data_IF_226639985361
#
_entry.id   IF_226639985361
#
_cell.length_a   1.000
_cell.length_b   1.000
_cell.length_c   1.000
_cell.angle_alpha   90.00
_cell.angle_beta   90.00
_cell.angle_gamma   90.00
#
_symmetry.space_group_name_H-M   'P 1'
#
loop_
_entity.id
_entity.type
_entity.pdbx_description
1 polymer ?
#
# COMPACT_ATOMS: atom_id res chain seq x y z
N UNK A 1 12.81 -12.53 22.86
CA UNK A 1 13.65 -11.39 22.65
C UNK A 1 14.55 -11.66 22.28
N UNK A 2 15.83 -12.58 22.51
CA UNK A 2 17.04 -12.67 22.01
C UNK A 2 16.78 -13.15 20.52
N UNK A 3 15.49 -13.66 20.07
CA UNK A 3 15.22 -14.04 18.57
C UNK A 3 15.00 -13.22 17.14
N UNK A 4 14.02 -11.55 18.22
CA UNK A 4 14.10 -10.55 17.09
C UNK A 4 15.03 -9.89 17.11
N UNK A 5 16.53 -9.65 18.02
CA UNK A 5 17.85 -8.65 18.16
C UNK A 5 18.43 -9.86 16.92
N UNK A 6 18.25 -11.06 16.77
CA UNK A 6 19.00 -12.22 15.89
C UNK A 6 18.69 -11.52 14.48
N UNK A 7 17.17 -11.59 14.18
CA UNK A 7 16.92 -11.48 13.01
C UNK A 7 17.03 -10.21 12.66
N UNK A 8 17.16 -9.04 13.33
CA UNK A 8 17.70 -7.62 12.95
C UNK A 8 19.18 -7.53 12.66
N UNK A 9 19.79 -8.26 13.77
CA UNK A 9 21.57 -8.47 12.59
C UNK A 9 21.79 -9.21 11.64
N UNK A 10 20.91 -10.50 11.40
CA UNK A 10 20.88 -11.06 10.65
C UNK A 10 20.08 -10.29 8.94
N UNK A 11 19.11 -10.01 9.22
CA UNK A 11 18.87 -8.82 8.62
C UNK A 11 19.81 -7.77 7.73
N UNK A 12 20.55 -7.49 8.32
CA UNK A 12 21.98 -6.64 7.89
C UNK A 12 23.19 -7.46 7.41
N UNK A 13 22.90 -8.51 7.71
CA UNK A 13 23.83 -9.74 6.78
C UNK A 13 23.47 -10.37 5.70
N UNK A 14 21.78 -10.09 5.57
CA UNK A 14 20.99 -11.33 4.67
C UNK A 14 22.08 -11.27 3.30
N UNK A 15 22.02 -12.27 3.25
CA UNK A 15 22.97 -12.26 1.90
C UNK A 15 21.93 -11.96 0.27
N UNK A 16 22.70 -11.81 -0.56
CA UNK A 16 22.07 -11.70 -2.29
C UNK A 16 20.78 -11.06 -2.51
N UNK A 17 20.66 -10.05 -3.08
CA UNK A 17 19.55 -10.27 -4.08
C UNK A 17 18.11 -10.27 -3.96
N UNK A 18 17.41 -10.73 -3.01
CA UNK A 18 15.99 -10.32 -2.56
C UNK A 18 15.88 -8.95 -2.39
N UNK A 19 15.72 -8.52 -3.19
CA UNK A 19 14.95 -6.70 -3.25
C UNK A 19 14.02 -7.03 -1.78
N UNK A 20 13.61 -6.20 -0.99
CA UNK A 20 13.18 -6.00 0.66
C UNK A 20 12.17 -5.38 -0.25
N UNK A 21 10.95 -6.01 0.11
CA UNK A 21 9.07 -5.43 -0.33
C UNK A 21 9.10 -4.44 1.08
N UNK A 22 7.95 -3.21 0.62
CA UNK A 22 7.42 -2.45 1.53
C UNK A 22 6.41 -2.34 2.35
N UNK A 23 5.66 -3.61 2.03
CA UNK A 23 3.67 -3.90 2.00
C UNK A 23 3.76 -4.10 3.22
N UNK A 24 2.63 -3.85 3.60
CA UNK A 24 1.56 -4.29 5.08
C UNK A 24 1.91 -5.92 4.91
N UNK A 25 1.40 -6.60 4.36
CA UNK A 25 1.28 -8.17 4.56
C UNK A 25 2.26 -9.16 3.93
N UNK A 26 3.51 -8.58 3.37
CA UNK A 26 4.59 -8.97 2.79
C UNK A 26 6.02 -7.79 3.00
N UNK A 27 6.72 -8.31 3.13
CA UNK A 27 7.90 -7.37 3.63
C UNK A 27 8.50 -6.76 4.70
N UNK A 28 9.19 -5.68 4.87
CA UNK A 28 9.26 -5.33 6.09
C UNK A 28 8.16 -4.76 6.61
N UNK A 29 7.11 -3.69 5.82
CA UNK A 29 6.10 -3.36 6.74
C UNK A 29 5.42 -4.18 7.03
N UNK A 30 5.48 -5.93 6.70
CA UNK A 30 4.75 -6.15 7.66
C UNK A 30 5.46 -6.55 9.12
N UNK A 31 6.43 -6.79 9.21
CA UNK A 31 7.31 -7.03 10.56
C UNK A 31 6.69 -5.67 11.13
N UNK A 32 6.50 -4.50 10.77
CA UNK A 32 5.99 -3.06 11.38
C UNK A 32 4.29 -3.28 11.78
N UNK A 33 3.95 -3.59 11.56
CA UNK A 33 2.45 -4.30 11.40
C UNK A 33 2.08 -5.24 12.40
N UNK A 34 3.13 -6.16 12.57
CA UNK A 34 2.53 -7.40 12.98
C UNK A 34 3.19 -6.81 14.66
N UNK A 35 4.07 -5.77 14.87
CA UNK A 35 4.28 -5.15 16.33
C UNK A 35 3.21 -4.05 16.37
N UNK A 36 2.43 -3.44 15.68
CA UNK A 36 1.48 -2.20 15.69
C UNK A 36 0.25 -3.69 16.26
N UNK A 37 0.31 -4.47 15.99
CA UNK A 37 -0.83 -5.47 15.92
C UNK A 37 -0.95 -5.85 17.88
N UNK A 38 0.72 -6.48 17.72
CA UNK A 38 1.04 -7.01 19.40
C UNK A 38 1.27 -5.80 20.50
N UNK A 39 0.94 -4.47 19.79
CA UNK A 39 1.04 -3.78 20.92
C UNK A 39 -0.80 -3.22 21.20
N UNK A 40 -1.72 -2.90 20.08
CA UNK A 40 -2.45 -2.78 20.45
C UNK A 40 -3.37 -3.99 21.28
N UNK A 41 -2.87 -5.31 21.49
CA UNK A 41 -3.74 -6.24 21.99
C UNK A 41 -3.02 -6.31 23.17
N UNK A 42 -1.74 -6.21 23.61
CA UNK A 42 -0.94 -6.48 24.96
C UNK A 42 -0.95 -5.32 25.36
N UNK A 43 -0.92 -4.26 25.16
CA UNK A 43 -0.59 -2.15 25.30
C UNK A 43 1.22 -2.33 26.02
N UNK A 44 2.23 -3.46 25.69
CA UNK A 44 3.42 -3.40 25.88
C UNK A 44 4.44 -2.35 25.21
N UNK A 45 4.32 -1.30 25.22
CA UNK A 45 5.29 -0.23 24.66
C UNK A 45 6.45 -0.79 23.86
N UNK A 46 6.81 -1.80 24.16
CA UNK A 46 8.26 -2.44 23.88
C UNK A 46 7.87 -2.80 22.17
N UNK A 47 6.85 -3.50 21.92
CA UNK A 47 6.57 -3.80 20.75
C UNK A 47 6.51 -2.24 19.66
N UNK A 48 6.20 -0.94 19.99
CA UNK A 48 6.42 0.16 19.54
C UNK A 48 7.79 0.65 19.00
N UNK A 49 8.50 0.51 20.25
CA UNK A 49 10.01 0.15 19.84
C UNK A 49 10.54 -0.51 18.72
N UNK A 50 10.10 -2.06 18.64
CA UNK A 50 10.69 -2.46 17.82
C UNK A 50 10.18 -2.20 16.48
N UNK A 51 8.82 -1.96 16.59
CA UNK A 51 8.04 -1.23 14.95
C UNK A 51 8.63 -0.14 14.40
N UNK A 52 9.13 0.78 15.56
CA UNK A 52 9.86 1.82 15.42
C UNK A 52 11.54 1.47 14.32
N UNK A 53 11.97 0.80 15.11
CA UNK A 53 13.42 0.22 14.84
C UNK A 53 13.16 -0.18 12.97
N UNK A 54 12.31 -1.00 13.16
CA UNK A 54 11.84 -1.19 11.45
C UNK A 54 11.13 -0.64 10.86
N UNK A 55 11.00 0.79 11.03
CA UNK A 55 10.17 1.62 10.50
C UNK A 55 12.16 2.73 9.43
N UNK A 56 12.87 2.33 10.10
CA UNK A 56 14.11 3.27 9.87
C UNK A 56 14.39 1.56 8.42
N UNK A 57 14.79 0.58 8.93
CA UNK A 57 14.68 -0.08 7.39
C UNK A 57 13.77 -0.18 6.49
N UNK A 58 12.33 0.12 6.53
CA UNK A 58 11.31 0.43 5.76
C UNK A 58 11.41 1.33 4.97
N UNK A 59 11.86 2.79 5.43
CA UNK A 59 12.15 4.06 4.81
C UNK A 59 13.44 4.08 3.92
N UNK A 60 14.53 3.06 4.38
CA UNK A 60 15.49 2.61 3.11
C UNK A 60 15.06 2.08 2.11
N UNK A 61 13.91 0.90 2.19
CA UNK A 61 14.00 0.53 0.68
C UNK A 61 12.84 0.73 -0.08
N UNK A 62 12.21 1.90 0.77
CA UNK A 62 11.37 2.30 -0.42
C UNK A 62 11.47 2.90 -1.72
N UNK A 63 12.61 3.13 -2.09
CA UNK A 63 13.07 4.02 -3.77
C UNK A 63 13.70 2.66 -4.51
N UNK A 64 13.98 1.26 -3.78
CA UNK A 64 14.40 0.15 -4.24
C UNK A 64 13.29 -0.62 -4.79
N UNK A 65 12.40 -0.74 -4.13
CA UNK A 65 10.68 -1.29 -4.11
C UNK A 65 10.36 -1.04 -5.38
N UNK A 66 9.74 -1.86 -6.32
CA UNK A 66 9.14 -1.60 -7.69
C UNK A 66 7.20 -2.17 -7.52
N UNK A 67 6.90 -2.76 -6.28
CA UNK A 67 5.88 -2.69 -6.10
C UNK A 67 4.72 -1.50 -5.20
N UNK A 68 3.83 -1.33 -5.38
CA UNK A 68 3.52 -0.24 -5.63
C UNK A 68 1.77 0.05 -4.39
N UNK A 69 1.53 -1.79 -4.65
CA UNK A 69 0.16 -1.86 -4.18
C UNK A 69 0.44 -2.63 -2.61
N UNK A 70 -0.75 -2.62 -2.38
CA UNK A 70 -1.08 -2.28 -0.58
C UNK A 70 -0.35 -3.61 0.36
N UNK A 71 -0.55 -4.85 -0.64
CA UNK A 71 0.39 -5.93 -0.05
C UNK A 71 1.58 -6.45 0.18
N UNK A 72 2.35 -6.02 -0.94
CA UNK A 72 3.37 -6.03 -1.19
C UNK A 72 4.33 -4.64 -1.05
N UNK A 73 4.06 -3.55 -1.44
CA UNK A 73 4.67 -2.51 -1.81
C UNK A 73 4.33 -0.86 -1.50
N UNK A 74 4.67 0.09 -1.57
CA UNK A 74 4.84 1.19 -0.80
C UNK A 74 3.15 1.64 -0.88
N UNK A 75 1.89 1.34 -1.30
CA UNK A 75 1.12 1.80 -0.81
C UNK A 75 0.69 0.76 0.68
N UNK A 76 1.61 -0.17 0.95
CA UNK A 76 1.40 -0.29 1.82
C UNK A 76 1.93 0.10 3.37
N UNK A 77 3.32 0.28 2.75
CA UNK A 77 4.53 0.97 3.76
C UNK A 77 3.63 2.70 4.00
N UNK A 78 2.85 3.07 3.00
CA UNK A 78 2.23 4.45 3.30
C UNK A 78 1.23 4.47 4.51
N UNK A 79 0.30 3.17 4.50
CA UNK A 79 -0.74 2.49 5.91
C UNK A 79 0.37 2.47 6.87
N UNK A 80 1.20 1.50 6.97
CA UNK A 80 1.80 1.18 8.35
C UNK A 80 2.75 2.33 9.19
N UNK A 81 3.36 3.33 8.32
CA UNK A 81 3.90 4.64 8.51
C UNK A 81 2.64 5.45 9.51
N UNK A 82 1.49 5.57 8.47
CA UNK A 82 0.02 6.02 8.95
C UNK A 82 -0.43 5.38 10.70
N UNK A 83 -0.22 4.26 10.55
CA UNK A 83 -0.90 3.58 11.83
C UNK A 83 0.55 3.84 12.59
N UNK A 84 1.43 3.79 12.25
CA UNK A 84 2.86 3.99 13.47
C UNK A 84 2.20 5.74 14.01
N UNK A 85 2.00 6.94 13.14
CA UNK A 85 1.69 7.93 13.30
C UNK A 85 0.35 8.00 14.54
N UNK A 86 -1.09 7.44 14.21
CA UNK A 86 -1.58 7.70 15.09
C UNK A 86 -1.80 6.97 16.26
N UNK A 87 -0.29 5.50 17.02
CA UNK A 87 -0.30 5.16 17.62
C UNK A 87 0.80 5.95 18.60
N UNK A 88 1.78 6.72 17.88
CA UNK A 88 2.51 7.81 18.63
C UNK A 88 2.93 9.27 18.96
N UNK A 89 1.86 9.38 17.26
CA UNK A 89 2.00 11.33 17.23
C UNK A 89 3.13 11.80 17.12
N UNK A 90 4.61 10.94 16.87
CA UNK A 90 5.44 11.54 16.43
C UNK A 90 5.51 11.88 14.38
N UNK A 91 5.32 13.25 14.19
CA UNK A 91 5.64 13.58 12.76
C UNK A 91 6.55 13.25 12.07
N UNK A 92 7.85 12.86 12.17
CA UNK A 92 8.59 11.90 11.65
C UNK A 92 8.03 10.58 10.97
N UNK A 93 6.56 10.01 11.59
CA UNK A 93 6.14 9.03 10.28
C UNK A 93 5.06 9.92 9.21
N UNK A 94 4.81 10.72 9.52
CA UNK A 94 4.19 11.65 9.04
C UNK A 94 5.13 11.98 7.55
N UNK A 95 6.47 12.19 8.15
CA UNK A 95 7.71 12.48 7.10
C UNK A 95 8.08 11.24 6.16
N UNK A 96 8.26 9.93 6.68
CA UNK A 96 8.50 8.89 6.56
C UNK A 96 7.07 8.04 5.35
N UNK A 97 6.05 8.42 5.65
CA UNK A 97 4.69 8.29 4.93
C UNK A 97 4.52 9.02 3.55
N UNK A 98 5.15 10.49 3.94
CA UNK A 98 5.31 11.36 2.40
C UNK A 98 6.02 10.95 1.65
N UNK A 99 7.17 10.55 2.12
CA UNK A 99 8.32 9.78 1.23
C UNK A 99 8.05 8.45 0.65
N UNK A 100 7.00 7.87 0.86
CA UNK A 100 6.67 6.56 0.48
C UNK A 100 5.21 6.64 -0.52
N UNK A 101 4.77 7.68 -0.29
CA UNK A 101 3.68 8.62 -1.11
C UNK A 101 4.54 9.40 -2.35
N UNK A 102 5.41 9.65 -2.23
CA UNK A 102 6.53 10.70 -3.19
C UNK A 102 6.97 9.26 -4.15
N UNK A 103 6.66 8.64 -3.57
CA UNK A 103 7.40 7.40 -4.86
C UNK A 103 5.95 6.63 -5.62
N UNK A 104 5.11 6.37 -4.98
CA UNK A 104 4.11 6.32 -5.83
C UNK A 104 3.53 7.59 -6.56
N UNK A 105 3.82 9.05 -6.26
CA UNK A 105 3.46 9.88 -7.21
C UNK A 105 4.56 9.51 -8.72
N UNK A 106 5.47 9.67 -8.04
CA UNK A 106 6.74 9.74 -9.39
C UNK A 106 6.28 8.30 -10.71
N UNK A 107 6.31 7.46 -9.64
CA UNK A 107 5.86 5.95 -10.41
C UNK A 107 4.89 5.87 -11.26
N UNK A 108 3.96 6.60 -11.04
CA UNK A 108 2.68 6.75 -11.63
C UNK A 108 2.74 6.68 -13.17
N UNK A 109 1.69 6.03 -13.70
CA UNK A 109 1.69 6.02 -15.40
C UNK A 109 0.24 6.54 -15.35
N UNK A 110 0.53 7.55 -16.71
CA UNK A 110 -0.76 7.33 -17.49
C UNK A 110 -1.64 6.39 -18.03
N UNK A 111 -3.06 6.31 -17.87
CA UNK A 111 -3.73 5.69 -18.85
C UNK A 111 -4.26 6.63 -19.64
N UNK A 112 -5.04 5.58 -20.78
CA UNK A 112 -6.15 6.68 -21.14
C UNK A 112 -6.92 7.25 -20.88
N UNK A 113 -7.56 7.00 -19.57
CA UNK A 113 -8.12 7.97 -18.58
C UNK A 113 -7.68 7.79 -17.06
N UNK A 114 -7.10 8.68 -16.44
CA UNK A 114 -6.63 8.69 -15.15
C UNK A 114 -5.12 7.72 -15.50
N UNK A 115 -4.77 7.53 -14.01
CA UNK A 115 -3.57 7.15 -13.84
C UNK A 115 -3.76 5.47 -13.06
N UNK A 116 -2.57 4.50 -13.40
CA UNK A 116 -2.37 3.72 -13.02
C UNK A 116 -0.65 3.05 -12.71
N UNK A 117 -0.39 2.13 -11.95
CA UNK A 117 1.23 1.79 -11.21
C UNK A 117 1.14 0.15 -12.09
N UNK A 118 2.16 -0.05 -12.40
CA UNK A 118 2.90 -0.91 -13.41
C UNK A 118 2.93 -2.33 -12.58
N UNK A 119 2.27 -3.65 -12.17
CA UNK A 119 2.54 -5.04 -11.84
C UNK A 119 4.04 -5.28 -12.02
N UNK A 120 4.40 -5.38 -11.20
CA UNK A 120 6.42 -6.27 -11.65
C UNK A 120 6.08 -7.76 -12.38
N UNK A 121 4.98 -8.41 -12.63
CA UNK A 121 4.99 -9.52 -12.85
C UNK A 121 4.66 -9.27 -14.23
N UNK A 122 4.06 -8.51 -14.83
CA UNK A 122 3.50 -8.64 -16.31
C UNK A 122 3.04 -7.07 -16.77
N UNK A 123 3.53 -6.11 -15.85
CA UNK A 123 3.64 -4.80 -16.21
C UNK A 123 2.56 -3.85 -16.75
N UNK A 124 0.91 -4.76 -16.34
CA UNK A 124 -0.29 -4.26 -16.56
C UNK A 124 -0.37 -3.48 -15.45
N UNK A 125 -1.60 -2.01 -15.88
CA UNK A 125 -1.87 -1.27 -14.84
C UNK A 125 -3.33 -2.18 -13.82
N UNK A 126 -2.95 -2.94 -12.22
CA UNK A 126 -3.95 -3.54 -11.89
C UNK A 126 -5.09 -2.60 -11.69
N UNK A 127 -6.51 -2.75 -11.92
CA UNK A 127 -7.05 -3.04 -11.05
C UNK A 127 -7.96 -3.37 -9.45
N UNK A 128 -8.14 -3.23 -8.72
CA UNK A 128 -8.59 -4.07 -7.35
C UNK A 128 -7.65 -3.48 -5.96
N UNK A 129 -7.86 -4.27 -5.18
CA UNK A 129 -7.74 -3.27 -3.66
C UNK A 129 -6.26 -3.98 -3.20
N UNK A 130 -5.91 -5.32 -3.28
CA UNK A 130 -4.87 -5.79 -2.86
C UNK A 130 -3.80 -5.59 -3.60
N UNK A 131 -3.82 -5.58 -4.92
CA UNK A 131 -2.38 -5.32 -5.92
C UNK A 131 -3.01 -4.20 -7.13
N UNK A 132 -3.88 -3.25 -6.88
CA UNK A 132 -4.49 -2.48 -7.95
C UNK A 132 -4.77 -1.25 -7.71
N UNK A 133 -5.15 -0.20 -8.28
CA UNK A 133 -5.35 0.67 -8.15
C UNK A 133 -6.30 1.64 -6.48
N UNK A 134 -7.32 0.36 -6.86
CA UNK A 134 -8.37 0.83 -5.30
C UNK A 134 -7.54 0.94 -4.19
N UNK A 135 -6.14 0.12 -3.67
CA UNK A 135 -5.67 -0.04 -2.33
C UNK A 135 -4.58 1.06 -2.58
N UNK A 136 -4.26 1.64 -3.69
CA UNK A 136 -3.05 2.78 -3.73
C UNK A 136 -3.96 4.27 -3.50
N UNK A 137 -5.27 4.32 -4.25
CA UNK A 137 -6.09 5.58 -4.22
C UNK A 137 -6.28 5.53 -2.31
N UNK A 138 -6.65 4.42 -1.53
CA UNK A 138 -6.96 4.73 -0.53
C UNK A 138 -5.56 4.98 0.49
N UNK A 139 -4.66 4.39 0.26
CA UNK A 139 -3.61 4.75 1.18
C UNK A 139 -3.19 6.46 0.50
N UNK A 140 -3.12 6.67 -0.41
CA UNK A 140 -3.00 8.38 -0.94
C UNK A 140 -4.28 9.27 -0.35
N UNK A 141 -5.70 8.85 -0.53
CA UNK A 141 -6.80 9.54 0.42
C UNK A 141 -6.62 9.71 1.55
N UNK A 142 -6.05 8.75 2.71
CA UNK A 142 -5.82 8.64 3.99
C UNK A 142 -5.02 9.54 4.20
N UNK A 143 -3.82 9.46 3.45
CA UNK A 143 -2.27 10.46 3.44
C UNK A 143 -3.17 11.92 3.46
N UNK A 144 -3.67 12.15 2.47
CA UNK A 144 -4.36 13.99 1.91
C UNK A 144 -5.15 14.30 3.59
N UNK A 145 -5.82 13.21 4.15
CA UNK A 145 -6.50 13.28 5.00
C UNK A 145 -6.18 14.16 6.43
N UNK A 146 -4.65 13.50 6.53
CA UNK A 146 -3.59 13.33 7.83
C UNK A 146 -2.86 15.11 7.29
N UNK A 147 -2.40 15.04 6.12
CA UNK A 147 -1.73 16.49 5.59
C UNK A 147 -2.24 17.38 5.51
N UNK A 148 -3.60 17.49 4.58
CA UNK A 148 -4.55 18.52 4.11
C UNK A 148 -4.11 18.59 2.72
N UNK A 149 -3.02 18.05 2.20
CA UNK A 149 -2.24 17.93 0.73
C UNK A 149 -2.85 17.73 -0.43
N UNK A 150 -3.35 18.62 -1.40
CA UNK A 150 -4.18 18.08 -2.53
C UNK A 150 -3.61 17.28 -3.32
N UNK A 151 -2.57 16.93 -3.26
CA UNK A 151 -1.67 16.61 -4.43
C UNK A 151 -2.05 14.62 -4.58
N UNK A 152 -2.24 14.44 -2.97
CA UNK A 152 -2.21 13.09 -2.92
C UNK A 152 -3.77 12.37 -3.19
N UNK A 153 -4.33 13.60 -2.57
CA UNK A 153 -6.14 13.50 -3.19
C UNK A 153 -6.33 13.32 -4.66
N UNK A 154 -5.78 14.53 -5.70
CA UNK A 154 -5.43 14.35 -7.07
C UNK A 154 -5.32 13.10 -7.51
N UNK A 155 -4.47 12.46 -6.89
CA UNK A 155 -3.63 10.91 -7.81
C UNK A 155 -4.23 9.71 -7.37
N UNK A 156 -5.49 10.36 -5.98
CA UNK A 156 -6.16 9.10 -5.95
C UNK A 156 -7.94 9.22 -6.54
N UNK A 157 -7.94 10.40 -7.29
CA UNK A 157 -8.90 10.85 -7.89
C UNK A 157 -9.02 10.04 -9.25
N UNK A 158 -7.22 10.72 -9.65
CA UNK A 158 -7.39 10.08 -10.88
C UNK A 158 -7.16 8.49 -11.39
N UNK A 159 -6.59 7.82 -9.87
CA UNK A 159 -6.38 6.76 -9.84
C UNK A 159 -8.08 5.67 -10.17
N UNK A 160 -8.78 6.38 -9.12
CA UNK A 160 -10.18 5.90 -9.82
C UNK A 160 -10.75 6.00 -10.65
N UNK A 161 -10.68 7.44 -11.46
CA UNK A 161 -10.97 7.21 -13.51
C UNK A 161 -10.38 6.24 -13.89
N UNK A 162 -9.04 5.62 -13.57
CA UNK A 162 -8.52 4.64 -14.38
C UNK A 162 -9.46 3.50 -13.96
N UNK A 163 -9.59 2.98 -12.80
CA UNK A 163 -10.16 2.02 -12.80
C UNK A 163 -11.82 1.82 -12.66
N UNK A 164 -12.43 2.80 -12.86
CA UNK A 164 -13.67 3.05 -13.64
C UNK A 164 -13.61 2.75 -14.92
N UNK A 165 -12.53 2.43 -15.72
CA UNK A 165 -12.46 2.42 -16.92
C UNK A 165 -12.52 0.76 -17.24
N UNK A 166 -12.37 -0.25 -16.11
CA UNK A 166 -12.16 -1.29 -15.94
C UNK A 166 -13.64 -1.90 -16.05
N UNK A 167 -14.64 -1.44 -15.52
CA UNK A 167 -15.58 -2.21 -14.90
C UNK A 167 -16.32 -1.87 -16.83
N UNK A 168 -17.25 -3.45 -16.40
CA UNK A 168 -17.91 -3.54 -17.61
C UNK A 168 -19.15 -3.97 -17.37
N UNK A 169 -20.87 -3.17 -17.55
CA UNK A 169 -22.20 -3.21 -17.24
C UNK A 169 -22.29 -4.19 -17.77
N UNK A 170 -21.86 -5.30 -18.83
CA UNK A 170 -22.41 -6.38 -19.39
C UNK A 170 -22.30 -7.79 -18.79
N UNK A 171 -20.95 -7.49 -18.44
CA UNK A 171 -20.56 -8.86 -17.64
C UNK A 171 -21.01 -8.42 -15.70
N UNK A 172 -21.25 -7.00 -15.47
CA UNK A 172 -21.20 -7.33 -13.87
C UNK A 172 -20.23 -7.38 -13.33
N UNK A 173 -19.03 -6.58 -13.99
CA UNK A 173 -17.80 -6.69 -13.11
C UNK A 173 -16.54 -5.93 -13.50
N UNK A 174 -15.32 -5.89 -12.86
CA UNK A 174 -14.34 -5.39 -13.58
C UNK A 174 -13.25 -6.29 -14.12
N UNK A 175 -12.43 -5.95 -15.17
CA UNK A 175 -11.74 -6.86 -15.93
C UNK A 175 -10.64 -7.14 -14.90
N UNK A 176 -10.49 -8.32 -15.66
CA UNK A 176 -8.86 -8.97 -14.53
C UNK A 176 -7.79 -8.79 -15.44
N UNK A 177 -7.05 -7.99 -15.66
CA UNK A 177 -5.60 -7.60 -15.94
C UNK A 177 -4.55 -8.62 -15.60
N UNK A 178 -4.61 -9.71 -14.78
CA UNK A 178 -3.54 -10.54 -14.21
C UNK A 178 -3.69 -11.81 -15.23
N UNK A 179 -4.16 -11.86 -16.29
CA UNK A 179 -4.54 -13.19 -17.12
C UNK A 179 -4.56 -12.25 -18.59
N UNK A 180 -3.78 -12.90 -19.15
CA UNK A 180 -4.16 -12.91 -20.68
C UNK A 180 -5.45 -12.96 -21.27
N UNK A 181 -6.12 -13.97 -20.67
CA UNK A 181 -7.63 -14.60 -20.73
C UNK A 181 -9.06 -13.33 -20.34
N UNK A 182 -9.64 -12.96 -21.26
CA UNK A 182 -10.77 -12.07 -20.58
C UNK A 182 -11.58 -12.08 -19.55
N UNK A 183 -11.20 -12.62 -18.26
CA UNK A 183 -12.05 -12.39 -17.10
C UNK A 183 -12.56 -11.25 -17.10
N UNK A 184 -13.30 -11.26 -15.62
CA UNK A 184 -14.32 -10.35 -15.25
C UNK A 184 -14.32 -10.88 -13.57
N UNK A 185 -13.58 -9.58 -12.91
CA UNK A 185 -14.14 -9.61 -11.38
C UNK A 185 -15.25 -9.43 -10.90
N UNK A 186 -16.40 -10.02 -11.08
CA UNK A 186 -17.67 -9.99 -10.43
C UNK A 186 -18.15 -10.40 -8.85
N UNK A 187 -16.89 -11.25 -8.38
CA UNK A 187 -17.12 -12.03 -7.21
C UNK A 187 -16.50 -11.03 -5.71
N UNK A 188 -16.95 -11.45 -4.79
CA UNK A 188 -17.11 -11.03 -3.86
C UNK A 188 -15.60 -10.78 -2.71
N UNK A 189 -14.25 -11.05 -3.67
CA UNK A 189 -13.19 -11.29 -3.10
C UNK A 189 -12.84 -10.18 -2.32
N UNK A 190 -12.05 -9.81 -1.24
CA UNK A 190 -11.25 -8.48 -1.15
C UNK A 190 -10.52 -8.28 -1.75
N UNK A 191 -9.14 -9.10 -2.25
CA UNK A 191 -8.12 -8.41 -2.78
C UNK A 191 -8.27 -8.07 -4.40
N UNK A 192 -9.11 -8.54 -5.10
CA UNK A 192 -9.06 -8.07 -5.84
C UNK A 192 -11.09 -8.67 -6.99
N UNK A 193 -11.76 -8.47 -6.12
CA UNK A 193 -13.10 -8.45 -6.60
C UNK A 193 -13.51 -6.98 -6.07
N UNK A 194 -15.32 -7.30 -6.13
CA UNK A 194 -16.39 -6.10 -6.38
C UNK A 194 -15.91 -5.43 -4.70
N UNK A 195 -16.10 -6.55 -4.23
CA UNK A 195 -15.88 -5.91 -2.20
C UNK A 195 -14.92 -4.74 -2.13
N UNK A 196 -13.78 -5.44 -2.70
CA UNK A 196 -12.29 -4.66 -2.13
C UNK A 196 -12.32 -3.27 -2.86
N UNK A 197 -12.73 -3.14 -4.56
CA UNK A 197 -12.84 -2.16 -5.07
C UNK A 197 -14.07 -0.78 -4.63
N UNK A 198 -15.37 -1.38 -4.53
CA UNK A 198 -15.93 -0.93 -3.78
C UNK A 198 -15.77 -0.08 -2.08
N UNK A 199 -15.15 -1.15 -1.48
CA UNK A 199 -14.46 -0.79 -0.56
C UNK A 199 -13.28 0.47 -0.47
N UNK A 200 -12.35 0.31 -1.51
CA UNK A 200 -11.54 1.41 -1.87
C UNK A 200 -12.08 2.48 -2.18
N UNK A 201 -13.50 2.41 -3.40
CA UNK A 201 -14.01 3.61 -3.29
C UNK A 201 -14.89 4.83 -2.35
N UNK A 202 -15.48 3.95 -1.31
CA UNK A 202 -16.20 4.25 -0.12
C UNK A 202 -15.34 5.31 0.77
N UNK A 203 -14.15 4.65 0.86
CA UNK A 203 -13.24 5.22 1.91
C UNK A 203 -12.49 6.18 1.39
N UNK A 204 -12.20 6.30 0.20
CA UNK A 204 -11.07 7.45 -0.45
C UNK A 204 -11.95 8.54 -1.05
N UNK A 205 -13.06 8.36 -1.49
CA UNK A 205 -14.12 9.43 -2.05
C UNK A 205 -14.56 10.33 -1.05
N UNK A 206 -14.84 11.64 -0.72
CA UNK A 206 -15.48 11.98 -0.30
C UNK A 206 -17.17 11.84 -0.47
N UNK A 207 -18.13 11.45 0.75
CA UNK A 207 -19.22 11.63 0.46
C UNK A 207 -20.00 12.61 -0.20
N UNK A 208 -20.95 12.26 -1.76
CA UNK A 208 -21.73 12.76 -2.53
C UNK A 208 -22.26 14.16 -2.18
#
# INVERSE_FOLDING_TARGET
FAYTDQMFEDGKKGSSEEKMTTGIFFGEGSIVYGYQLLYQITKNVTFLKYGAKHCEILRRCLKEDEQFDIVGGNAGAVMVFLNMYDLQREDCYLEKTERAAGVLLKKAVAGETGIGWKNISNGTLLGGFAHGCAGIMYALSRLSAYTGKKEYLEAAYQAFLYERTLYCPEKGGWRDLRSEEELYMSDFKWCHGTAGILFGWKLSLPPP
#
